data_IF_886012515839
#
_entry.id   IF_886012515839
#
_cell.length_a   1.000
_cell.length_b   1.000
_cell.length_c   1.000
_cell.angle_alpha   90.00
_cell.angle_beta   90.00
_cell.angle_gamma   90.00
#
_symmetry.space_group_name_H-M   'P 1'
#
loop_
_entity.id
_entity.type
_entity.pdbx_description
1 polymer ?
#
# COMPACT_ATOMS: atom_id res chain seq x y z
N UNK A 1 -7.81 15.95 26.25
CA UNK A 1 -7.78 16.00 24.82
C UNK A 1 -7.14 14.39 24.69
N UNK A 2 -8.25 13.85 24.29
CA UNK A 2 -7.70 12.51 23.65
C UNK A 2 -7.76 12.03 22.42
N UNK A 3 -8.07 12.75 21.25
CA UNK A 3 -8.23 12.31 19.91
C UNK A 3 -7.06 12.78 19.12
N UNK A 4 -6.35 13.68 19.91
CA UNK A 4 -5.04 14.40 18.78
C UNK A 4 -4.53 12.79 19.20
N UNK A 5 -4.02 12.45 20.60
CA UNK A 5 -3.20 11.26 20.68
C UNK A 5 -3.37 10.42 19.73
N UNK A 6 -4.44 9.79 19.34
CA UNK A 6 -5.11 8.73 18.58
C UNK A 6 -4.90 9.15 17.00
N UNK A 7 -4.86 10.58 16.58
CA UNK A 7 -4.83 10.86 15.78
C UNK A 7 -2.92 10.69 14.83
N UNK A 8 -2.40 10.61 16.18
CA UNK A 8 -0.86 11.00 16.11
C UNK A 8 -0.34 9.74 15.80
N UNK A 9 -0.69 8.59 16.62
CA UNK A 9 -0.12 7.63 16.56
C UNK A 9 -0.49 7.20 15.38
N UNK A 10 -1.70 6.80 14.74
CA UNK A 10 -2.36 6.60 13.74
C UNK A 10 -1.39 6.78 12.50
N UNK A 11 -1.28 8.28 12.20
CA UNK A 11 -0.57 8.99 10.91
C UNK A 11 1.14 8.70 11.35
N UNK A 12 1.65 8.27 12.44
CA UNK A 12 3.10 7.70 12.96
C UNK A 12 3.09 6.41 11.97
N UNK A 13 1.98 5.60 12.84
CA UNK A 13 2.04 4.24 12.38
C UNK A 13 1.96 4.09 10.49
N UNK A 14 1.18 5.02 10.37
CA UNK A 14 0.96 4.92 8.44
C UNK A 14 2.38 5.47 8.01
N UNK A 15 2.86 6.17 8.38
CA UNK A 15 3.97 7.19 7.56
C UNK A 15 5.19 5.80 8.07
N UNK A 16 4.94 5.07 9.08
CA UNK A 16 6.41 3.83 9.40
C UNK A 16 6.04 2.68 8.43
N UNK A 17 4.88 2.76 8.08
CA UNK A 17 4.50 1.60 7.17
C UNK A 17 5.25 2.37 5.07
N UNK A 18 4.87 3.53 5.39
CA UNK A 18 4.99 3.80 4.01
C UNK A 18 6.74 3.68 4.00
N UNK A 19 7.21 4.03 4.79
CA UNK A 19 8.71 4.02 5.04
C UNK A 19 9.17 3.00 4.87
N UNK A 20 8.78 1.55 5.04
CA UNK A 20 8.99 0.11 4.88
C UNK A 20 9.05 0.02 3.50
N UNK A 21 8.00 0.41 3.04
CA UNK A 21 7.53 -0.52 1.76
C UNK A 21 8.26 0.49 0.76
N UNK A 22 9.29 1.93 1.74
CA UNK A 22 10.05 2.98 -0.22
C UNK A 22 11.45 1.83 0.61
N UNK A 23 11.88 1.54 1.87
CA UNK A 23 13.00 0.86 2.13
C UNK A 23 12.97 -0.63 1.31
N UNK A 24 11.94 -1.51 1.25
CA UNK A 24 11.42 -2.29 0.52
C UNK A 24 12.02 -2.57 -1.28
N UNK A 25 11.14 -1.05 -1.69
CA UNK A 25 11.12 -0.85 -2.86
C UNK A 25 12.85 -0.63 -3.33
N UNK A 26 13.87 0.10 -2.79
CA UNK A 26 15.09 0.56 -2.80
C UNK A 26 16.00 -0.49 -2.54
N UNK A 27 15.08 -1.42 -1.44
CA UNK A 27 16.19 -3.46 -1.68
C UNK A 27 16.37 -3.88 -3.05
N UNK A 28 14.85 -3.68 -3.36
CA UNK A 28 14.66 -4.19 -4.70
C UNK A 28 15.43 -3.61 -6.21
N UNK A 29 15.76 -2.80 -5.86
CA UNK A 29 16.64 -1.74 -6.41
C UNK A 29 18.68 -2.05 -6.88
N UNK A 30 18.79 -2.06 -5.48
CA UNK A 30 19.55 -2.89 -5.44
C UNK A 30 20.37 -4.56 -5.58
N UNK A 31 18.87 -5.00 -5.45
CA UNK A 31 19.35 -6.31 -5.91
C UNK A 31 19.58 -6.43 -7.58
N UNK A 32 18.66 -5.60 -8.33
CA UNK A 32 17.95 -5.49 -9.73
C UNK A 32 19.67 -4.88 -10.12
N UNK A 33 20.22 -3.68 -9.78
CA UNK A 33 21.52 -3.22 -10.08
C UNK A 33 22.49 -4.37 -9.43
N UNK A 34 22.60 -4.97 -8.58
CA UNK A 34 23.75 -6.19 -8.56
C UNK A 34 23.39 -7.32 -9.68
N UNK A 35 22.02 -7.27 -10.05
CA UNK A 35 22.18 -8.66 -10.94
C UNK A 35 21.89 -8.46 -12.06
N UNK A 36 21.76 -7.31 -12.53
CA UNK A 36 21.62 -7.18 -14.48
C UNK A 36 22.72 -5.56 -14.61
N UNK A 37 23.31 -5.62 -13.60
CA UNK A 37 24.00 -3.90 -13.78
C UNK A 37 22.81 -2.56 -14.22
N UNK A 38 23.70 -1.85 -15.04
CA UNK A 38 22.83 -0.69 -16.04
C UNK A 38 23.22 -1.09 -17.06
N UNK A 39 22.10 -1.82 -18.30
CA UNK A 39 21.96 -2.32 -19.20
C UNK A 39 20.68 -2.71 -20.22
N UNK A 40 20.90 -3.31 -21.37
CA UNK A 40 19.58 -3.22 -21.76
C UNK A 40 18.60 -4.67 -20.93
N UNK A 41 19.40 -5.20 -20.41
CA UNK A 41 18.66 -6.70 -19.63
C UNK A 41 18.14 -5.80 -18.70
N UNK A 42 18.10 -4.61 -17.89
CA UNK A 42 17.43 -4.28 -16.60
C UNK A 42 16.36 -3.18 -17.37
N UNK A 43 16.23 -2.43 -18.50
CA UNK A 43 15.39 -2.09 -19.06
C UNK A 43 14.36 -2.79 -19.40
N UNK A 44 14.59 -3.96 -20.24
CA UNK A 44 13.82 -4.89 -20.26
C UNK A 44 13.14 -5.53 -19.10
N UNK A 45 13.61 -5.80 -18.36
CA UNK A 45 12.97 -5.91 -16.80
C UNK A 45 12.28 -5.35 -16.37
N UNK A 46 12.45 -3.87 -16.44
CA UNK A 46 11.40 -2.37 -15.86
C UNK A 46 10.52 -2.19 -16.76
N UNK A 47 10.62 -2.45 -18.13
CA UNK A 47 9.91 -2.20 -19.48
C UNK A 47 8.43 -3.49 -19.12
N UNK A 48 9.18 -4.57 -18.75
CA UNK A 48 8.06 -5.91 -18.20
C UNK A 48 7.15 -5.94 -17.30
N UNK A 49 8.17 -5.05 -16.16
CA UNK A 49 7.53 -4.92 -14.84
C UNK A 49 6.59 -4.07 -14.88
N UNK A 50 6.55 -3.06 -15.54
CA UNK A 50 5.66 -2.06 -15.50
C UNK A 50 4.11 -1.84 -15.95
N UNK A 51 3.72 -2.85 -16.65
CA UNK A 51 2.43 -3.60 -16.57
C UNK A 51 1.53 -3.88 -15.05
N UNK A 52 2.14 -5.06 -15.00
CA UNK A 52 2.11 -5.60 -13.70
C UNK A 52 1.66 -4.31 -12.21
N UNK A 53 3.05 -3.70 -12.49
CA UNK A 53 3.23 -2.33 -11.38
C UNK A 53 1.68 -1.32 -11.64
N UNK A 54 1.65 -1.61 -12.48
CA UNK A 54 0.58 -0.50 -12.86
C UNK A 54 -0.91 -1.07 -12.64
N UNK A 55 -0.97 -2.26 -12.74
CA UNK A 55 -2.00 -2.72 -12.30
C UNK A 55 -2.39 -2.82 -10.97
N UNK A 56 -1.44 -3.31 -9.94
CA UNK A 56 -1.43 -3.29 -9.07
C UNK A 56 -1.51 -1.84 -8.19
N UNK A 57 -0.58 -0.52 -8.70
CA UNK A 57 -0.33 0.54 -8.10
C UNK A 57 -2.47 1.15 -8.16
N UNK A 58 -2.94 0.92 -9.45
CA UNK A 58 -4.09 1.45 -9.90
C UNK A 58 -5.09 0.79 -8.85
N UNK A 59 -5.00 -0.33 -8.73
CA UNK A 59 -6.02 -1.32 -7.76
C UNK A 59 -5.78 -1.06 -6.39
N UNK A 60 -4.54 -1.79 -6.03
CA UNK A 60 -4.38 -1.91 -4.17
C UNK A 60 -4.23 -0.16 -4.01
N UNK A 61 -3.63 0.42 -4.69
CA UNK A 61 -3.08 1.99 -3.82
C UNK A 61 -3.90 2.33 -4.42
N UNK A 62 -4.95 3.00 -5.34
CA UNK A 62 -5.70 3.57 -6.32
C UNK A 62 -7.29 3.77 -5.23
N UNK A 63 -7.83 2.95 -6.69
CA UNK A 63 -9.16 2.36 -6.44
C UNK A 63 -10.13 1.47 -5.33
N UNK A 64 -9.17 0.11 -4.86
CA UNK A 64 -9.43 -0.40 -3.65
C UNK A 64 -9.78 0.55 -2.47
N UNK A 65 -8.36 0.77 -2.32
CA UNK A 65 -8.04 1.53 -1.13
C UNK A 65 -9.30 2.99 -0.78
N UNK A 66 -9.14 3.62 -1.93
CA UNK A 66 -9.94 5.04 -2.02
C UNK A 66 -11.82 4.96 -1.69
N UNK A 67 -12.17 3.53 -2.34
CA UNK A 67 -13.27 3.42 -2.07
C UNK A 67 -13.52 2.25 -0.96
N UNK A 68 -12.59 1.46 -0.75
CA UNK A 68 -12.59 0.51 0.66
C UNK A 68 -12.58 1.56 1.98
N UNK A 69 -11.78 2.02 2.11
CA UNK A 69 -11.31 2.81 3.35
C UNK A 69 -12.42 3.40 4.28
N UNK A 70 -13.06 4.52 3.27
CA UNK A 70 -14.37 5.67 3.94
C UNK A 70 -15.65 4.74 4.11
N UNK A 71 -15.98 3.62 3.34
CA UNK A 71 -17.04 2.80 3.28
C UNK A 71 -16.89 1.79 5.08
N UNK A 72 -15.76 1.46 4.84
CA UNK A 72 -15.02 0.32 6.26
C UNK A 72 -15.22 1.20 7.88
N UNK A 73 -14.85 2.62 7.60
CA UNK A 73 -14.18 3.29 8.56
C UNK A 73 -15.88 3.72 8.61
N UNK A 74 -16.94 3.83 8.04
CA UNK A 74 -18.28 4.54 8.57
C UNK A 74 -18.45 2.82 8.65
N UNK A 75 -19.00 1.81 8.52
CA UNK A 75 -19.27 0.69 9.28
C UNK A 75 -18.52 0.69 10.57
N UNK A 76 -17.68 0.73 10.40
CA UNK A 76 -17.05 0.58 12.63
C UNK A 76 -17.15 1.75 13.26
N UNK A 77 -17.64 2.52 12.42
CA UNK A 77 -18.49 4.19 13.65
C UNK A 77 -19.55 3.52 13.96
N UNK A 78 -20.45 2.73 13.62
CA UNK A 78 -21.62 2.42 13.56
C UNK A 78 -21.99 1.47 15.13
N UNK A 79 -20.60 1.19 15.35
CA UNK A 79 -20.50 -0.26 16.17
C UNK A 79 -20.82 -1.29 15.79
N UNK A 80 -21.23 -1.64 14.69
CA UNK A 80 -21.10 -3.04 14.13
C UNK A 80 -20.28 -3.88 13.64
N UNK A 81 -19.57 -4.06 14.63
CA UNK A 81 -17.74 -4.76 13.94
C UNK A 81 -17.83 -6.08 12.93
N UNK A 82 -19.42 -6.74 13.16
CA UNK A 82 -19.63 -7.76 12.29
C UNK A 82 -19.91 -7.74 10.69
N UNK A 83 -20.66 -6.23 10.92
CA UNK A 83 -20.94 -5.78 9.31
C UNK A 83 -19.80 -5.58 8.94
N UNK A 84 -18.38 -4.78 9.58
CA UNK A 84 -17.26 -4.63 9.09
C UNK A 84 -16.47 -5.63 8.45
N UNK A 85 -16.40 -6.22 9.58
CA UNK A 85 -15.62 -7.80 8.85
C UNK A 85 -16.17 -8.60 7.90
N UNK A 86 -17.00 -8.50 7.57
CA UNK A 86 -17.82 -9.26 6.46
C UNK A 86 -17.78 -8.18 5.07
N UNK A 87 -17.69 -6.81 5.46
CA UNK A 87 -16.76 -6.30 4.12
C UNK A 87 -15.36 -6.37 3.86
N UNK A 88 -14.34 -6.46 5.11
CA UNK A 88 -13.03 -7.08 4.82
C UNK A 88 -13.17 -7.96 4.02
N UNK A 89 -14.13 -9.23 4.43
CA UNK A 89 -13.98 -10.34 4.12
C UNK A 89 -14.46 -10.88 2.47
N UNK A 90 -14.82 -10.14 1.74
CA UNK A 90 -15.39 -9.59 0.75
C UNK A 90 -14.38 -9.29 -0.63
N UNK A 91 -13.28 -7.92 0.08
CA UNK A 91 -12.28 -7.58 -0.36
C UNK A 91 -10.82 -8.52 -0.47
#
# INVERSE_FOLDING_TARGET
>A
MPRTRFLFRSSVMVMALFALSRLTGFVKLLLLTRAFGVGEAADAYAAANQLPELFFAMLAGGAVAAAFIPVYAAQLATGDKARAARLADTV
#
